data_IF_538106804328
#
_entry.id   IF_538106804328
#
_cell.length_a   1.000
_cell.length_b   1.000
_cell.length_c   1.000
_cell.angle_alpha   90.00
_cell.angle_beta   90.00
_cell.angle_gamma   90.00
#
_symmetry.space_group_name_H-M   'P 1'
#
loop_
_entity.id
_entity.type
_entity.pdbx_description
1 polymer ?
#
# COMPACT_ATOMS: atom_id res chain seq x y z
N UNK A 1 19.54 -23.67 -6.68
CA UNK A 1 20.15 -23.52 -5.48
C UNK A 1 20.36 -21.96 -5.43
N UNK A 2 20.27 -21.43 -3.89
CA UNK A 2 20.88 -19.85 -3.46
C UNK A 2 21.96 -20.00 -2.56
N UNK A 3 23.46 -19.93 -3.42
CA UNK A 3 24.37 -19.92 -2.85
C UNK A 3 25.29 -18.68 -2.53
N UNK A 4 25.85 -18.29 -0.85
CA UNK A 4 26.19 -17.43 -0.72
C UNK A 4 28.16 -17.23 -0.69
N UNK A 5 28.50 -16.58 -1.38
CA UNK A 5 30.63 -17.12 -1.43
C UNK A 5 30.87 -16.45 -0.07
N UNK A 6 30.07 -15.02 0.48
CA UNK A 6 30.91 -14.72 1.60
C UNK A 6 29.40 -13.98 2.33
N UNK A 7 29.42 -13.09 3.48
CA UNK A 7 28.53 -13.09 4.32
C UNK A 7 27.28 -12.16 3.41
N UNK A 8 26.16 -12.85 3.94
CA UNK A 8 24.78 -12.21 2.47
C UNK A 8 23.49 -11.99 3.82
N UNK A 9 22.82 -11.13 3.62
CA UNK A 9 21.59 -11.01 4.19
C UNK A 9 20.17 -11.18 2.66
N UNK A 10 19.45 -11.84 3.01
CA UNK A 10 18.64 -12.42 1.92
C UNK A 10 17.28 -12.73 2.75
N UNK A 11 16.26 -11.83 1.67
CA UNK A 11 14.94 -12.40 2.31
C UNK A 11 14.54 -13.24 0.84
N UNK A 12 13.51 -13.80 1.70
CA UNK A 12 12.90 -14.85 0.33
C UNK A 12 11.09 -14.84 0.39
N UNK A 13 10.26 -13.99 -0.18
CA UNK A 13 8.97 -14.17 -0.02
C UNK A 13 8.21 -14.68 -1.30
N UNK A 14 7.49 -15.82 -1.37
CA UNK A 14 6.79 -16.49 -2.04
C UNK A 14 5.12 -16.61 -1.71
N UNK A 15 4.25 -16.56 -2.54
CA UNK A 15 2.94 -17.44 -2.08
C UNK A 15 2.07 -17.73 -2.97
N UNK A 16 0.93 -18.10 -3.36
CA UNK A 16 -0.15 -18.60 -3.85
C UNK A 16 -0.41 -16.76 -4.94
N UNK A 17 -0.71 -17.16 -6.11
CA UNK A 17 -0.94 -15.62 -6.73
C UNK A 17 -2.25 -15.41 -6.09
N UNK A 18 -2.36 -13.84 -6.37
CA UNK A 18 -3.57 -12.95 -5.54
C UNK A 18 -5.30 -13.35 -6.51
N UNK A 19 -6.28 -14.05 -5.97
CA UNK A 19 -7.35 -14.04 -6.91
C UNK A 19 -8.27 -13.06 -7.86
N UNK A 20 -7.04 -12.15 -8.50
CA UNK A 20 -7.28 -11.07 -8.85
C UNK A 20 -6.18 -9.60 -9.24
N UNK A 21 -6.77 -8.92 -10.38
CA UNK A 21 -5.61 -8.06 -10.48
C UNK A 21 -5.71 -7.22 -8.71
N UNK A 22 -4.91 -6.15 -8.84
CA UNK A 22 -4.93 -5.27 -7.85
C UNK A 22 -3.89 -3.80 -7.86
N UNK A 23 -5.15 -2.96 -7.81
CA UNK A 23 -4.38 -1.69 -8.54
C UNK A 23 -3.91 -1.13 -7.10
N UNK A 24 -2.93 -0.72 -7.33
CA UNK A 24 -1.69 -0.01 -6.75
C UNK A 24 -1.64 1.31 -6.84
N UNK A 25 -1.81 2.16 -5.64
CA UNK A 25 -1.64 3.52 -6.04
C UNK A 25 -1.66 4.35 -4.33
N UNK A 26 -0.66 5.27 -4.95
CA UNK A 26 0.31 5.96 -2.87
C UNK A 26 -0.20 4.30 -2.02
N UNK A 27 -0.54 4.92 -0.81
CA UNK A 27 -0.95 4.01 0.28
C UNK A 27 -2.32 3.14 0.30
N UNK A 28 -2.69 2.98 -1.06
CA UNK A 28 -4.07 2.72 -1.64
C UNK A 28 -3.55 0.97 -2.41
N UNK A 29 -4.73 -0.04 -1.85
CA UNK A 29 -4.38 -1.46 -2.65
C UNK A 29 -5.58 -1.87 -2.82
N UNK A 30 -6.74 -1.78 -4.24
CA UNK A 30 -7.67 -2.48 -4.31
C UNK A 30 -8.06 -3.18 -4.81
N UNK A 31 -8.93 -3.99 -5.06
CA UNK A 31 -9.40 -4.64 -6.22
C UNK A 31 -10.62 -3.97 -7.25
N UNK A 32 -10.62 -3.08 -7.08
CA UNK A 32 -11.80 -2.68 -7.70
C UNK A 32 -11.35 -0.73 -7.93
N UNK A 33 -11.46 -0.22 -9.12
CA UNK A 33 -11.13 1.08 -9.67
C UNK A 33 -11.98 1.94 -8.55
N UNK A 34 -13.58 1.89 -7.73
CA UNK A 34 -14.59 2.26 -7.71
C UNK A 34 -14.07 2.32 -5.68
N UNK A 35 -13.79 1.16 -5.35
CA UNK A 35 -12.92 1.51 -4.05
C UNK A 35 -11.63 2.46 -3.93
N UNK A 36 -10.87 2.26 -5.26
CA UNK A 36 -9.71 3.13 -5.13
C UNK A 36 -10.62 4.84 -5.13
N UNK A 37 -11.10 4.88 -5.71
CA UNK A 37 -11.53 6.35 -6.21
C UNK A 37 -12.51 6.82 -4.44
N UNK A 38 -13.24 5.84 -4.13
CA UNK A 38 -13.27 6.14 -2.74
C UNK A 38 -12.59 6.33 -1.89
N UNK A 39 -11.69 5.44 -1.39
CA UNK A 39 -10.75 5.71 -0.91
C UNK A 39 -9.53 6.35 -0.68
N UNK A 40 -9.49 7.25 -1.84
CA UNK A 40 -8.81 8.92 -2.17
C UNK A 40 -9.68 10.07 -1.97
N UNK A 41 -11.07 10.03 -1.89
CA UNK A 41 -12.13 10.78 -1.36
C UNK A 41 -12.14 10.88 0.13
N UNK A 42 -12.18 9.58 0.63
CA UNK A 42 -12.14 9.73 2.17
C UNK A 42 -10.81 10.36 2.72
N UNK A 43 -9.87 9.81 2.28
CA UNK A 43 -8.43 10.37 2.67
C UNK A 43 -8.42 12.38 1.99
N UNK A 44 -8.58 12.81 1.51
CA UNK A 44 -9.09 13.89 1.02
C UNK A 44 -9.88 14.82 2.07
N UNK A 45 -10.66 14.14 2.39
CA UNK A 45 -11.95 14.77 3.36
C UNK A 45 -11.65 14.59 4.59
N UNK A 46 -10.58 13.70 5.10
CA UNK A 46 -9.98 13.10 6.41
C UNK A 46 -10.81 12.26 6.93
N UNK A 47 -11.64 11.41 6.54
CA UNK A 47 -12.86 10.48 6.89
C UNK A 47 -11.97 8.90 7.54
N UNK A 48 -10.80 8.82 7.67
CA UNK A 48 -10.08 7.49 8.03
C UNK A 48 -10.11 7.82 9.60
N UNK A 49 -10.15 7.26 10.82
CA UNK A 49 -9.67 7.43 12.21
C UNK A 49 -8.45 8.25 12.28
N UNK A 50 -8.42 9.49 12.56
CA UNK A 50 -7.09 9.93 13.49
C UNK A 50 -6.62 8.94 14.32
N UNK A 51 -4.87 9.22 13.89
CA UNK A 51 -3.68 8.62 14.70
C UNK A 51 -3.74 9.44 16.25
N UNK A 52 -3.96 8.65 17.15
CA UNK A 52 -3.84 9.50 18.29
C UNK A 52 -2.60 10.22 19.07
N UNK A 53 -2.00 11.29 19.16
CA UNK A 53 -0.78 11.77 19.37
C UNK A 53 0.04 12.46 18.01
N UNK A 54 -0.90 12.09 16.88
CA UNK A 54 0.13 12.99 15.75
C UNK A 54 -1.41 13.51 14.85
N UNK A 55 -1.07 14.94 14.49
CA UNK A 55 -2.11 15.87 14.22
C UNK A 55 -1.23 15.97 12.69
N UNK A 56 0.18 15.57 12.50
CA UNK A 56 0.73 15.01 10.72
C UNK A 56 -0.24 14.40 9.25
N UNK A 57 -0.58 15.47 8.68
CA UNK A 57 -1.62 14.91 7.48
C UNK A 57 -0.70 14.80 6.23
N UNK A 58 -0.13 14.19 5.28
CA UNK A 58 0.00 13.82 4.07
C UNK A 58 -0.93 13.97 2.76
N UNK A 59 -1.33 15.00 2.08
CA UNK A 59 -1.98 15.41 0.78
C UNK A 59 -1.78 14.17 0.03
N UNK A 60 -3.05 13.69 -0.64
CA UNK A 60 -2.38 12.86 -2.10
C UNK A 60 -2.04 14.10 -2.96
N UNK A 61 -1.15 13.06 -4.20
CA UNK A 61 -0.71 13.96 -4.84
C UNK A 61 -1.24 14.70 -6.11
N UNK A 62 -1.30 16.00 -6.50
CA UNK A 62 -1.88 16.41 -7.51
C UNK A 62 -1.23 15.76 -8.96
N UNK A 63 -2.10 14.75 -9.23
CA UNK A 63 -2.08 14.28 -10.76
C UNK A 63 -3.11 14.88 -11.71
#
# INVERSE_FOLDING_TARGET
>A
EVKALTRGRLMLIGGEKTDGERLIWWNFVASSRALLEEAKLRWREQRFAHVPGDDEFIPLPEA
#
